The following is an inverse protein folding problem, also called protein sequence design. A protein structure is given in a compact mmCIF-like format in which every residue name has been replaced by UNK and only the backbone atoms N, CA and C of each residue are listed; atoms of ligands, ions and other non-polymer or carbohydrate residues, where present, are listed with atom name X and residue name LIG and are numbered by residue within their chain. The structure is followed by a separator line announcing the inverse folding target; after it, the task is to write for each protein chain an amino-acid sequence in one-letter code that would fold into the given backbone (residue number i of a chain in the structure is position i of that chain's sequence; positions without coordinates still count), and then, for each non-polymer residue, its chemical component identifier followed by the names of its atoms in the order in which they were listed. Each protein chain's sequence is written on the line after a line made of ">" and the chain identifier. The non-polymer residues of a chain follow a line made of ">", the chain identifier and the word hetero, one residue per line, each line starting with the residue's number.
data_IF_010168881232
#
_entry.id   IF_010168881232
#
_cell.length_a   1.000
_cell.length_b   1.000
_cell.length_c   1.000
_cell.angle_alpha   90.00
_cell.angle_beta   90.00
_cell.angle_gamma   90.00
#
_symmetry.space_group_name_H-M   'P 1'
#
loop_
_entity.id
_entity.type
_entity.pdbx_description
1 polymer ?
#
# COMPACT_ATOMS: atom_id res chain seq x y z
N UNK A 1 13.00 -47.91 -68.23
CA UNK A 1 12.59 -48.20 -66.47
C UNK A 1 12.65 -46.81 -65.94
N UNK A 2 11.71 -46.37 -65.75
CA UNK A 2 11.36 -45.29 -64.63
C UNK A 2 10.21 -44.73 -63.75
N UNK A 3 10.34 -45.63 -62.73
CA UNK A 3 8.72 -45.14 -62.20
C UNK A 3 8.86 -45.25 -60.22
N UNK A 4 10.30 -44.85 -60.33
CA UNK A 4 10.09 -44.47 -58.82
C UNK A 4 10.69 -43.34 -58.26
N UNK A 5 10.68 -42.08 -58.97
CA UNK A 5 10.82 -40.91 -58.44
C UNK A 5 9.19 -39.71 -57.85
N UNK A 6 8.18 -40.59 -58.02
CA UNK A 6 6.89 -39.88 -57.46
C UNK A 6 6.57 -40.42 -56.22
N UNK A 7 6.91 -41.44 -55.74
CA UNK A 7 5.95 -42.06 -54.54
C UNK A 7 7.06 -41.54 -53.04
N UNK A 8 8.25 -40.81 -53.23
CA UNK A 8 8.88 -40.51 -52.33
C UNK A 8 8.98 -38.43 -51.76
N UNK A 9 8.58 -38.44 -52.95
CA UNK A 9 8.22 -36.81 -52.59
C UNK A 9 6.65 -36.26 -52.00
N UNK A 10 6.05 -37.66 -52.45
CA UNK A 10 4.36 -37.51 -51.84
C UNK A 10 4.37 -37.65 -50.27
N UNK A 11 5.16 -38.04 -49.69
CA UNK A 11 5.27 -38.41 -48.21
C UNK A 11 6.15 -37.31 -47.72
N UNK A 12 6.55 -36.89 -48.05
CA UNK A 12 7.28 -35.56 -47.67
C UNK A 12 6.73 -34.58 -47.34
N UNK A 13 5.31 -33.92 -48.38
CA UNK A 13 4.74 -33.07 -48.26
C UNK A 13 3.13 -33.38 -47.55
N UNK A 14 3.32 -34.60 -47.25
CA UNK A 14 1.96 -35.04 -46.48
C UNK A 14 2.29 -35.15 -44.83
N UNK A 15 3.25 -34.96 -44.23
CA UNK A 15 4.30 -34.66 -42.72
C UNK A 15 4.30 -33.07 -42.84
N UNK A 16 4.79 -32.65 -43.70
CA UNK A 16 5.20 -31.25 -42.90
C UNK A 16 3.55 -30.27 -43.06
N UNK A 17 2.66 -30.65 -43.90
CA UNK A 17 1.29 -29.56 -43.74
C UNK A 17 0.85 -29.63 -42.87
N UNK A 18 0.46 -30.91 -41.69
CA UNK A 18 0.00 -31.13 -40.67
C UNK A 18 1.10 -30.34 -38.68
N UNK A 19 2.26 -30.42 -39.70
CA UNK A 19 3.33 -29.59 -38.10
C UNK A 19 3.73 -28.15 -38.95
N UNK A 20 2.99 -27.52 -40.24
CA UNK A 20 2.81 -25.62 -40.21
C UNK A 20 1.66 -25.98 -39.66
N UNK A 21 0.73 -26.51 -39.60
CA UNK A 21 -0.49 -26.06 -38.96
C UNK A 21 -0.75 -26.16 -37.48
N UNK A 22 -0.07 -26.84 -36.89
CA UNK A 22 0.73 -26.90 -35.20
C UNK A 22 1.03 -25.53 -34.84
N UNK A 23 2.23 -25.42 -35.95
CA UNK A 23 2.94 -24.07 -35.27
C UNK A 23 2.39 -22.72 -35.44
N UNK A 24 1.16 -22.21 -36.46
CA UNK A 24 0.16 -20.98 -36.79
C UNK A 24 -0.94 -21.05 -35.39
N UNK A 25 -1.19 -22.33 -35.09
CA UNK A 25 -2.51 -22.62 -34.08
C UNK A 25 -1.86 -21.65 -33.17
N UNK A 26 -0.85 -21.81 -32.70
CA UNK A 26 -0.47 -20.97 -31.58
C UNK A 26 -0.51 -19.78 -31.15
N UNK A 27 -0.63 -19.03 -32.96
CA UNK A 27 -0.03 -17.30 -32.83
C UNK A 27 -2.15 -17.14 -32.69
N UNK A 28 -2.52 -17.64 -33.03
CA UNK A 28 -4.64 -17.63 -33.01
C UNK A 28 -5.04 -18.14 -32.16
N UNK A 29 -4.72 -18.59 -31.07
CA UNK A 29 -4.97 -19.15 -29.62
C UNK A 29 -5.59 -17.96 -28.93
N UNK A 30 -6.81 -17.88 -28.19
CA UNK A 30 -6.92 -17.29 -27.31
C UNK A 30 -6.02 -17.57 -25.52
N UNK A 31 -5.17 -16.40 -25.27
CA UNK A 31 -4.40 -17.05 -24.10
C UNK A 31 -5.29 -17.20 -22.95
N UNK A 32 -4.76 -18.62 -22.11
CA UNK A 32 -5.74 -18.58 -20.58
C UNK A 32 -5.18 -18.14 -20.26
N UNK A 33 -6.32 -16.98 -19.26
CA UNK A 33 -5.99 -15.92 -18.46
C UNK A 33 -5.62 -16.92 -17.01
N UNK A 34 -4.93 -17.72 -16.65
CA UNK A 34 -4.79 -17.94 -15.37
C UNK A 34 -4.35 -16.62 -14.03
N UNK A 35 -5.84 -16.56 -13.17
CA UNK A 35 -5.67 -16.22 -12.35
C UNK A 35 -5.24 -16.82 -10.61
N UNK A 36 -4.34 -16.86 -10.37
CA UNK A 36 -3.31 -17.69 -9.30
C UNK A 36 -3.58 -16.44 -7.58
N UNK A 37 -4.32 -17.19 -7.22
CA UNK A 37 -3.99 -16.70 -5.41
C UNK A 37 -3.05 -16.15 -4.98
N UNK A 38 -2.49 -15.37 -4.62
CA UNK A 38 -0.97 -14.90 -3.86
C UNK A 38 -1.59 -14.28 -2.86
N UNK A 39 -1.17 -15.14 -1.81
CA UNK A 39 -0.93 -13.93 -0.75
C UNK A 39 0.05 -13.56 -0.28
N UNK A 40 -0.25 -11.95 -0.08
CA UNK A 40 0.66 -10.81 -0.20
C UNK A 40 0.36 -10.03 1.34
N UNK A 41 1.20 -10.07 2.21
CA UNK A 41 0.79 -9.26 3.67
C UNK A 41 0.68 -8.53 2.91
N UNK A 42 -0.28 -7.62 3.46
CA UNK A 42 -0.94 -6.58 3.64
C UNK A 42 -0.53 -5.68 4.95
N UNK A 43 0.16 -4.54 4.63
CA UNK A 43 0.62 -3.52 6.33
C UNK A 43 -0.95 -3.17 6.72
N UNK A 44 -1.46 -3.43 7.69
CA UNK A 44 -2.62 -2.88 8.24
C UNK A 44 -1.97 -2.35 9.65
N UNK A 45 -2.26 -0.46 8.99
CA UNK A 45 -1.77 0.26 9.81
C UNK A 45 -2.38 0.05 11.20
N UNK A 46 -2.07 -0.06 12.07
CA UNK A 46 -3.12 0.53 13.62
C UNK A 46 -2.95 1.89 13.59
N UNK A 47 -4.15 1.92 14.13
CA UNK A 47 -4.47 3.28 14.59
C UNK A 47 -3.66 3.79 15.90
N UNK A 48 -2.87 4.65 15.76
CA UNK A 48 -2.14 4.99 17.27
C UNK A 48 -2.88 5.86 18.07
N UNK A 49 -3.01 5.35 19.69
CA UNK A 49 -4.01 6.41 19.98
C UNK A 49 -3.09 7.40 20.76
N UNK A 50 -3.98 8.62 21.20
CA UNK A 50 -2.85 9.81 21.91
C UNK A 50 -3.04 9.34 23.49
N UNK A 51 -2.24 9.17 24.15
CA UNK A 51 -2.21 8.86 25.38
C UNK A 51 -3.15 9.99 26.09
N UNK A 52 -3.66 9.25 27.45
CA UNK A 52 -4.90 10.28 28.15
C UNK A 52 -4.31 11.22 28.88
N UNK A 53 -2.99 11.40 29.12
CA UNK A 53 -2.27 12.59 29.61
C UNK A 53 -2.16 13.36 28.99
N UNK A 54 -2.12 13.44 27.23
CA UNK A 54 -2.34 14.47 26.34
C UNK A 54 -3.87 15.38 26.40
N UNK A 55 -3.84 16.78 27.07
CA UNK A 55 -5.10 17.40 27.42
C UNK A 55 -4.55 18.06 25.85
N UNK A 56 -6.16 18.64 25.47
CA UNK A 56 -6.30 19.40 23.83
C UNK A 56 -6.08 21.14 24.22
N UNK A 57 -6.45 21.37 25.65
CA UNK A 57 -6.55 22.35 26.47
C UNK A 57 -5.88 22.40 27.92
N UNK A 58 -5.27 23.49 27.79
CA UNK A 58 -4.50 23.76 29.21
C UNK A 58 -4.41 24.48 30.18
N UNK A 59 -4.54 24.60 31.11
CA UNK A 59 -4.72 25.39 32.41
C UNK A 59 -4.62 26.89 31.82
N UNK A 60 -3.78 27.21 31.38
CA UNK A 60 -3.72 28.97 30.55
C UNK A 60 -4.66 28.96 29.63
N UNK A 61 -5.49 28.43 29.03
CA UNK A 61 -6.52 28.61 28.30
C UNK A 61 -8.28 29.19 28.85
N UNK A 62 -7.48 28.87 30.15
CA UNK A 62 -9.11 29.38 30.88
C UNK A 62 -8.83 30.57 31.79
N UNK A 63 -7.61 31.43 31.45
CA UNK A 63 -7.25 32.44 32.70
C UNK A 63 -7.30 33.54 31.35
N UNK A 64 -7.46 34.50 31.95
CA UNK A 64 -7.86 36.10 31.56
C UNK A 64 -6.43 37.05 31.62
N UNK A 65 -5.68 37.63 30.64
CA UNK A 65 -4.75 38.52 30.68
C UNK A 65 -4.95 39.40 32.01
N UNK A 66 -6.37 39.59 32.29
CA UNK A 66 -6.86 40.76 33.35
C UNK A 66 -6.78 39.97 34.88
N UNK A 67 -6.39 38.68 34.89
CA UNK A 67 -6.53 37.61 36.06
C UNK A 67 -5.28 38.22 37.00
N UNK A 68 -5.46 38.11 38.57
CA UNK A 68 -4.41 38.57 39.31
C UNK A 68 -2.81 37.57 39.28
N UNK A 69 -1.81 37.97 39.27
CA UNK A 69 -0.90 37.38 39.20
C UNK A 69 -0.43 36.06 39.46
N UNK A 70 -1.03 35.93 40.82
CA UNK A 70 -0.97 35.03 41.38
C UNK A 70 -1.53 33.47 40.85
N UNK A 71 -2.63 33.68 40.24
CA UNK A 71 -3.50 33.11 39.40
C UNK A 71 -3.08 32.82 37.94
N UNK A 72 -2.54 33.75 37.51
CA UNK A 72 -1.38 33.61 36.50
C UNK A 72 -0.02 32.74 36.43
N UNK A 73 0.74 33.13 37.34
CA UNK A 73 1.79 32.29 38.22
C UNK A 73 1.23 30.89 37.93
N UNK A 74 1.02 30.24 38.69
CA UNK A 74 -0.22 29.10 38.89
C UNK A 74 -0.61 28.23 37.82
N UNK A 75 -1.30 28.91 37.01
CA UNK A 75 -1.59 28.43 35.24
C UNK A 75 -0.73 28.03 34.61
N UNK A 76 0.41 28.83 34.79
CA UNK A 76 1.59 28.54 33.96
C UNK A 76 2.75 27.47 34.37
N UNK A 77 2.41 27.23 35.97
CA UNK A 77 3.22 26.07 36.14
C UNK A 77 2.56 25.01 35.86
N UNK A 78 1.11 24.93 35.66
CA UNK A 78 0.44 23.99 35.38
C UNK A 78 0.51 23.15 34.55
N UNK A 79 0.45 24.41 33.46
CA UNK A 79 0.92 24.16 31.81
C UNK A 79 2.05 23.17 31.59
N UNK A 80 3.26 23.57 32.22
CA UNK A 80 4.84 23.24 32.52
C UNK A 80 4.33 21.79 32.77
N UNK A 81 3.72 21.54 33.53
CA UNK A 81 3.48 19.91 33.78
C UNK A 81 2.78 19.18 32.89
N UNK A 82 1.61 19.75 32.59
CA UNK A 82 1.01 19.09 31.66
C UNK A 82 1.43 18.65 30.30
N UNK A 83 2.36 20.11 29.93
CA UNK A 83 3.13 20.26 28.54
C UNK A 83 4.16 18.86 28.70
N UNK A 84 5.09 18.69 29.99
CA UNK A 84 5.97 17.46 30.09
C UNK A 84 5.15 16.45 29.98
N UNK A 85 4.11 16.22 30.88
CA UNK A 85 3.23 14.51 29.84
C UNK A 85 3.12 14.33 28.82
N UNK A 86 2.93 15.86 28.09
CA UNK A 86 2.55 15.45 26.80
C UNK A 86 3.65 16.33 25.51
N UNK A 87 4.89 15.25 25.00
CA UNK A 87 5.20 16.17 24.22
C UNK A 87 5.05 16.61 22.59
N UNK A 88 4.81 17.58 22.46
CA UNK A 88 4.48 17.99 21.54
C UNK A 88 5.06 17.20 20.09
N UNK A 89 6.07 16.90 20.09
CA UNK A 89 6.41 16.02 18.67
C UNK A 89 6.04 14.36 19.12
N UNK A 90 5.29 13.94 19.87
CA UNK A 90 4.80 12.68 20.39
C UNK A 90 2.96 12.87 19.49
N UNK A 91 2.05 14.56 19.55
CA UNK A 91 1.04 14.53 19.10
C UNK A 91 1.39 14.44 17.70
N UNK A 92 2.54 15.39 17.56
CA UNK A 92 2.79 15.23 16.04
C UNK A 92 3.24 13.45 15.36
N UNK A 93 3.72 13.38 15.67
CA UNK A 93 4.10 11.65 15.39
C UNK A 93 3.16 10.79 15.22
N UNK A 94 2.02 10.79 16.52
CA UNK A 94 0.82 10.37 16.45
C UNK A 94 0.03 10.74 14.99
N UNK A 95 -0.30 11.69 15.12
CA UNK A 95 -1.17 12.17 13.78
C UNK A 95 -0.43 12.24 12.29
N UNK A 96 0.95 12.13 12.78
CA UNK A 96 1.63 11.86 11.37
C UNK A 96 1.03 10.34 10.75
N UNK A 97 1.32 9.33 11.68
CA UNK A 97 0.68 8.00 11.44
C UNK A 97 -0.44 7.72 11.10
N UNK A 98 -1.59 8.66 11.70
CA UNK A 98 -2.64 8.49 11.32
C UNK A 98 -3.23 8.90 10.20
N UNK A 99 -2.47 9.94 9.88
CA UNK A 99 -2.96 10.80 8.14
C UNK A 99 -2.30 10.08 7.15
N UNK A 100 -1.44 9.27 7.00
CA UNK A 100 -1.33 8.45 5.25
C UNK A 100 -2.33 7.95 5.07
N UNK A 101 -2.50 8.66 3.74
CA UNK A 101 -3.82 7.59 2.69
C UNK A 101 -3.32 6.59 3.00
N UNK A 102 -4.05 5.17 2.69
CA UNK A 102 -3.42 3.64 2.84
C UNK A 102 -3.16 4.00 1.18
N UNK A 103 -1.54 3.93 0.72
CA UNK A 103 -1.38 3.56 -0.10
C UNK A 103 -1.57 2.55 -1.15
N UNK A 104 -2.80 2.15 -1.80
CA UNK A 104 -3.21 1.43 -2.71
C UNK A 104 -1.78 1.47 -3.27
N UNK A 105 -1.43 0.09 -3.45
CA UNK A 105 0.19 -0.54 -3.85
C UNK A 105 -0.34 -0.38 -5.35
N UNK A 106 0.10 0.52 -6.45
CA UNK A 106 0.07 0.93 -7.78
C UNK A 106 0.84 -0.04 -8.11
N UNK A 107 1.18 -1.03 -8.69
CA UNK A 107 2.37 -1.52 -9.30
C UNK A 107 2.06 -1.42 -10.50
N UNK A 108 3.26 -0.84 -11.54
CA UNK A 108 4.01 -1.30 -12.56
C UNK A 108 5.08 -2.08 -12.92
#
# INVERSE_FOLDING_TARGET
>A
MCKAANAMTYHISLVAMPLFALMVSGCAGKPVIQTQVVEKPVAVLCQVETPAECKSAYAVDRISAKDDSLTINRALRAEIEERWACEIKLLAAVKGCNSLPLKESDHE
#
